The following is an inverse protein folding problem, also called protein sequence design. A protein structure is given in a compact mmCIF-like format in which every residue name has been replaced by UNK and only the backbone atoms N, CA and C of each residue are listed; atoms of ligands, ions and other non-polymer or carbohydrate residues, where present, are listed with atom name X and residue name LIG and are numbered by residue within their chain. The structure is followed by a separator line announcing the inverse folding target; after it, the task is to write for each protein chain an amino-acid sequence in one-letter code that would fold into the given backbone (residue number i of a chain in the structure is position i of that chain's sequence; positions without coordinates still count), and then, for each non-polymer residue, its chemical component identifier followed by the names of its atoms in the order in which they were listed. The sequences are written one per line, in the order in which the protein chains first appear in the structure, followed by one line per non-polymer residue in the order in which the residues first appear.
data_IF_001825526627
#
_entry.id   IF_001825526627
#
_cell.length_a   1.000
_cell.length_b   1.000
_cell.length_c   1.000
_cell.angle_alpha   90.00
_cell.angle_beta   90.00
_cell.angle_gamma   90.00
#
_symmetry.space_group_name_H-M   'P 1'
#
loop_
_entity.id
_entity.type
_entity.pdbx_description
1 polymer ?
#
# COMPACT_ATOMS: atom_id res chain seq x y z
N UNK A 1 -1.86 -7.16 -0.31
CA UNK A 1 -2.68 -5.59 -0.17
C UNK A 1 -3.03 -6.05 -1.56
N UNK A 2 -3.92 -5.42 -1.77
CA UNK A 2 -4.08 -4.92 -3.30
C UNK A 2 -4.19 -3.38 -3.25
N UNK A 3 -3.76 -2.85 -4.62
CA UNK A 3 -3.63 -1.16 -4.88
C UNK A 3 -4.33 -0.71 -5.71
N UNK A 4 -5.38 -0.24 -5.08
CA UNK A 4 -6.72 0.42 -6.02
C UNK A 4 -6.10 1.81 -6.67
N UNK A 5 -6.84 2.10 -8.15
CA UNK A 5 -6.70 3.06 -8.37
C UNK A 5 -7.40 3.70 -9.83
N UNK A 6 -7.84 4.39 -10.14
CA UNK A 6 -8.69 5.33 -11.15
C UNK A 6 -7.90 6.08 -12.46
N UNK A 7 -8.19 5.36 -12.93
CA UNK A 7 -7.77 5.85 -14.72
C UNK A 7 -8.67 6.46 -15.42
N UNK A 8 -8.40 7.67 -16.20
CA UNK A 8 -9.31 7.78 -17.61
C UNK A 8 -8.96 9.38 -18.44
N UNK A 9 -10.24 9.94 -18.44
CA UNK A 9 -10.20 11.29 -18.96
C UNK A 9 -10.63 12.35 -18.91
N UNK A 10 -10.31 13.76 -19.10
CA UNK A 10 -11.08 14.85 -18.96
C UNK A 10 -11.06 15.89 -19.93
N UNK A 11 -12.10 16.15 -20.87
CA UNK A 11 -12.44 16.76 -22.14
C UNK A 11 -13.83 17.47 -21.45
N UNK A 12 -13.14 18.96 -22.03
CA UNK A 12 -14.58 19.99 -21.85
C UNK A 12 -14.91 20.11 -20.39
N UNK A 13 -14.25 19.82 -19.41
CA UNK A 13 -14.10 19.47 -17.76
C UNK A 13 -15.41 18.40 -17.47
N UNK A 14 -15.73 17.56 -18.40
CA UNK A 14 -16.39 16.44 -18.54
C UNK A 14 -15.20 14.83 -18.24
N UNK A 15 -15.62 14.44 -17.34
CA UNK A 15 -14.51 13.45 -16.45
C UNK A 15 -15.08 12.17 -16.77
N UNK A 16 -14.20 10.61 -17.51
CA UNK A 16 -14.83 9.83 -17.55
C UNK A 16 -13.55 9.15 -17.25
N UNK A 17 -13.96 8.16 -15.74
CA UNK A 17 -13.15 8.09 -14.79
C UNK A 17 -13.44 5.87 -14.61
N UNK A 18 -12.56 5.54 -14.97
CA UNK A 18 -12.40 3.66 -14.78
C UNK A 18 -11.82 3.78 -13.29
N UNK A 19 -12.47 2.33 -12.42
CA UNK A 19 -11.83 1.92 -11.56
C UNK A 19 -10.97 0.79 -11.58
N UNK A 20 -10.11 0.74 -11.22
CA UNK A 20 -8.77 -0.65 -10.98
C UNK A 20 -8.53 -1.10 -9.80
N UNK A 21 -9.22 -2.56 -9.66
CA UNK A 21 -8.89 -2.97 -8.23
C UNK A 21 -7.61 -3.46 -7.72
N UNK A 22 -6.72 -3.51 -8.64
CA UNK A 22 -5.50 -4.14 -8.10
C UNK A 22 -4.20 -3.38 -8.81
N UNK A 23 -3.20 -3.67 -8.46
CA UNK A 23 -2.02 -3.35 -9.42
C UNK A 23 -1.58 -2.21 -9.78
N UNK A 24 -2.27 -1.26 -8.97
CA UNK A 24 -1.92 0.22 -9.80
C UNK A 24 -0.88 1.43 -9.34
N UNK A 25 0.38 0.91 -8.84
CA UNK A 25 1.24 1.31 -8.93
C UNK A 25 1.58 1.73 -9.98
N UNK A 26 2.59 2.57 -9.84
CA UNK A 26 3.29 3.56 -10.68
C UNK A 26 4.02 2.75 -12.06
N UNK A 27 4.48 1.71 -11.40
CA UNK A 27 5.27 0.56 -11.90
C UNK A 27 4.23 0.13 -12.92
N UNK A 28 3.15 -0.30 -12.79
CA UNK A 28 2.33 -1.05 -13.68
C UNK A 28 1.08 -0.07 -14.31
N UNK A 29 -0.03 0.32 -13.38
CA UNK A 29 -1.06 0.59 -14.13
C UNK A 29 -0.46 1.82 -14.63
N UNK A 30 0.18 2.69 -13.73
CA UNK A 30 1.11 4.06 -14.75
C UNK A 30 1.75 4.03 -15.54
N UNK A 31 2.99 3.18 -15.87
CA UNK A 31 3.51 2.71 -16.99
C UNK A 31 2.56 2.14 -17.92
N UNK A 32 1.74 1.67 -18.05
CA UNK A 32 1.13 1.30 -18.83
C UNK A 32 -0.15 2.30 -19.25
N UNK A 33 -0.61 3.31 -18.68
CA UNK A 33 -1.16 4.37 -19.10
C UNK A 33 -0.49 5.71 -19.67
N UNK A 34 0.97 5.71 -19.40
CA UNK A 34 1.88 6.68 -20.14
C UNK A 34 2.26 5.75 -21.65
N UNK A 35 2.62 4.26 -21.38
CA UNK A 35 2.15 3.56 -22.79
C UNK A 35 1.33 3.75 -23.36
N UNK A 36 0.40 3.53 -23.27
CA UNK A 36 -0.70 3.87 -23.68
C UNK A 36 -0.86 5.47 -24.76
N UNK A 37 -0.77 6.40 -24.14
CA UNK A 37 -0.67 7.95 -24.58
C UNK A 37 0.75 8.15 -26.03
N UNK A 38 1.93 7.26 -25.60
CA UNK A 38 2.62 7.17 -26.46
C UNK A 38 2.47 6.60 -27.88
N UNK A 39 1.52 5.51 -27.42
CA UNK A 39 1.19 5.00 -28.81
C UNK A 39 -0.45 5.72 -29.41
N UNK A 40 -0.63 6.44 -28.71
CA UNK A 40 -2.30 6.78 -29.56
C UNK A 40 -2.34 8.16 -29.29
N UNK A 41 -2.74 9.24 -30.72
CA UNK A 41 -2.87 10.43 -30.47
C UNK A 41 -3.70 11.32 -29.79
N UNK A 42 -3.37 12.50 -29.61
CA UNK A 42 -4.57 13.58 -29.00
C UNK A 42 -6.33 13.13 -29.67
N UNK A 43 -6.37 13.18 -30.93
CA UNK A 43 -7.43 13.05 -31.63
C UNK A 43 -7.76 11.74 -31.42
N UNK A 44 -7.15 10.50 -31.57
CA UNK A 44 -7.41 9.06 -31.04
C UNK A 44 -7.62 8.97 -29.66
N UNK A 45 -7.46 9.36 -28.98
CA UNK A 45 -7.87 9.59 -27.05
C UNK A 45 -9.12 10.38 -27.04
N UNK A 46 -9.44 11.57 -28.33
CA UNK A 46 -10.74 11.90 -27.90
C UNK A 46 -12.23 11.71 -28.69
N UNK A 47 -11.55 11.09 -29.64
CA UNK A 47 -12.54 9.63 -29.88
C UNK A 47 -12.80 8.54 -29.36
N UNK A 48 -11.77 7.82 -28.29
CA UNK A 48 -12.13 7.45 -27.42
C UNK A 48 -13.10 7.55 -26.38
N UNK A 49 -12.39 8.89 -25.68
CA UNK A 49 -13.08 9.63 -24.75
C UNK A 49 -14.76 9.48 -25.40
N UNK A 50 -15.26 9.92 -26.49
CA UNK A 50 -16.82 10.03 -26.83
C UNK A 50 -17.47 9.02 -27.20
N UNK A 51 -16.36 7.73 -27.20
CA UNK A 51 -17.12 6.16 -27.40
C UNK A 51 -17.53 5.66 -25.42
N UNK A 52 -16.11 6.04 -24.73
CA UNK A 52 -16.60 5.48 -23.65
C UNK A 52 -18.17 5.70 -23.03
N UNK A 53 -18.54 4.35 -22.61
CA UNK A 53 -19.99 4.85 -21.49
C UNK A 53 -19.83 4.56 -20.43
N UNK A 54 -19.81 4.88 -19.55
CA UNK A 54 -19.69 4.96 -17.85
C UNK A 54 -21.08 4.37 -17.53
N UNK A 55 -20.52 3.01 -16.66
CA UNK A 55 -21.99 2.19 -16.55
C UNK A 55 -21.49 2.21 -14.59
N UNK A 56 -22.23 1.89 -13.94
CA UNK A 56 -22.32 1.64 -12.32
C UNK A 56 -23.24 0.92 -11.79
N UNK A 57 -23.14 -0.12 -10.82
CA UNK A 57 -23.75 -0.72 -9.97
C UNK A 57 -25.35 -0.53 -9.29
N UNK A 58 -25.75 0.43 -9.98
CA UNK A 58 -26.86 1.09 -9.43
C UNK A 58 -27.79 0.54 -10.44
N UNK A 59 -27.13 0.18 -11.66
CA UNK A 59 -28.25 -0.22 -12.50
C UNK A 59 -27.84 -1.47 -13.79
N UNK A 60 -28.18 -2.44 -13.36
CA UNK A 60 -28.45 -4.05 -13.67
C UNK A 60 -28.14 -3.65 -15.14
N UNK A 61 -26.94 -4.30 -15.91
CA UNK A 61 -26.70 -5.21 -17.31
C UNK A 61 -27.63 -5.29 -17.86
N UNK A 62 -27.86 -5.26 -19.43
CA UNK A 62 -29.42 -6.15 -20.05
C UNK A 62 -28.80 -7.20 -20.03
N UNK A 63 -29.52 -8.14 -20.72
CA UNK A 63 -29.30 -9.76 -21.31
C UNK A 63 -28.01 -9.12 -22.58
N UNK A 64 -28.24 -8.48 -23.10
CA UNK A 64 -27.42 -8.11 -25.01
C UNK A 64 -25.92 -7.38 -23.72
N UNK A 65 -25.83 -6.47 -23.11
CA UNK A 65 -24.81 -6.09 -22.80
C UNK A 65 -23.58 -7.15 -21.43
N UNK A 66 -24.47 -8.09 -20.75
CA UNK A 66 -23.95 -9.02 -20.10
C UNK A 66 -23.31 -9.78 -21.43
N UNK A 67 -23.98 -10.32 -22.68
CA UNK A 67 -23.56 -11.58 -23.88
C UNK A 67 -22.29 -10.47 -24.65
N UNK A 68 -22.12 -9.35 -24.79
CA UNK A 68 -21.02 -8.27 -25.05
C UNK A 68 -20.34 -8.48 -24.29
N UNK A 69 -20.30 -8.55 -22.95
CA UNK A 69 -19.28 -8.04 -22.10
C UNK A 69 -18.51 -9.48 -21.60
N UNK A 70 -19.53 -10.78 -21.63
CA UNK A 70 -18.93 -12.17 -21.17
C UNK A 70 -17.23 -12.66 -20.64
N UNK A 71 -16.61 -12.38 -21.96
CA UNK A 71 -15.17 -12.64 -21.99
C UNK A 71 -14.63 -11.68 -21.12
N UNK A 72 -15.14 -11.02 -20.20
CA UNK A 72 -14.43 -9.84 -19.00
C UNK A 72 -15.12 -10.08 -17.89
N UNK A 73 -15.85 -11.18 -17.82
CA UNK A 73 -16.58 -11.54 -16.59
C UNK A 73 -15.65 -12.05 -15.42
N UNK A 74 -15.17 -11.92 -13.99
CA UNK A 74 -14.63 -12.55 -13.30
C UNK A 74 -15.30 -12.20 -12.17
N UNK A 75 -15.99 -13.53 -11.68
CA UNK A 75 -16.98 -13.21 -10.16
C UNK A 75 -16.10 -13.08 -9.37
N UNK A 76 -16.41 -12.19 -8.56
CA UNK A 76 -15.86 -12.25 -6.86
C UNK A 76 -16.86 -13.08 -6.31
N UNK A 77 -16.72 -13.92 -5.31
CA UNK A 77 -17.24 -15.03 -4.39
C UNK A 77 -18.38 -14.12 -4.00
N UNK A 78 -19.92 -14.84 -4.57
CA UNK A 78 -20.96 -15.28 -4.64
C UNK A 78 -21.48 -14.05 -4.70
N UNK A 79 -21.12 -12.99 -6.25
CA UNK A 79 -22.23 -12.34 -6.56
C UNK A 79 -22.49 -12.63 -7.39
N UNK A 80 -23.59 -11.76 -8.26
CA UNK A 80 -23.73 -12.07 -9.56
C UNK A 80 -23.03 -11.53 -10.61
N UNK A 81 -23.59 -12.49 -12.01
CA UNK A 81 -23.44 -12.13 -13.34
C UNK A 81 -23.39 -10.95 -14.11
N UNK A 82 -24.94 -10.31 -12.95
CA UNK A 82 -25.33 -9.06 -13.62
C UNK A 82 -24.92 -7.53 -13.01
N UNK A 83 -23.99 -7.40 -11.99
CA UNK A 83 -23.24 -6.35 -11.73
C UNK A 83 -22.24 -6.02 -13.16
N UNK A 84 -21.96 -4.87 -12.83
CA UNK A 84 -20.80 -4.09 -13.95
C UNK A 84 -19.45 -4.71 -13.46
N UNK A 85 -19.14 -3.89 -12.11
CA UNK A 85 -17.95 -4.32 -11.47
C UNK A 85 -17.26 -5.46 -12.09
N UNK A 86 -18.39 -6.80 -11.69
CA UNK A 86 -17.93 -8.25 -12.41
C UNK A 86 -17.92 -8.56 -13.92
N UNK A 87 -18.63 -7.78 -14.61
CA UNK A 87 -18.98 -8.20 -16.11
C UNK A 87 -18.21 -7.29 -16.96
N UNK A 88 -16.79 -6.65 -16.39
CA UNK A 88 -15.96 -5.65 -16.98
C UNK A 88 -14.64 -5.59 -15.89
N UNK A 89 -14.37 -6.73 -15.13
CA UNK A 89 -13.05 -6.48 -14.24
C UNK A 89 -11.65 -6.94 -14.94
N UNK A 90 -11.65 -7.76 -15.57
CA UNK A 90 -10.77 -8.41 -16.00
C UNK A 90 -10.29 -7.17 -17.48
N UNK A 91 -11.29 -6.18 -17.74
CA UNK A 91 -10.93 -5.59 -18.43
C UNK A 91 -10.41 -4.00 -17.86
N UNK A 92 -10.35 -3.67 -16.62
CA UNK A 92 -10.08 -2.58 -15.57
C UNK A 92 -8.71 -2.24 -15.74
N UNK A 93 -8.36 -1.25 -16.08
CA UNK A 93 -6.88 -0.56 -16.16
C UNK A 93 -6.54 -0.58 -17.63
N UNK A 94 -7.27 -1.20 -18.18
CA UNK A 94 -6.82 -1.16 -19.66
C UNK A 94 -7.41 -0.48 -20.84
N UNK A 95 -6.83 0.86 -21.03
CA UNK A 95 -6.96 1.56 -22.14
C UNK A 95 -7.52 1.46 -23.56
N UNK A 96 -6.28 0.37 -23.99
CA UNK A 96 -6.22 -0.46 -24.98
C UNK A 96 -7.96 -1.27 -25.83
N UNK A 97 -8.86 -1.51 -24.86
CA UNK A 97 -9.63 -2.20 -25.31
C UNK A 97 -10.76 -1.14 -25.78
N UNK A 98 -10.45 -0.12 -25.75
CA UNK A 98 -11.58 1.09 -26.00
C UNK A 98 -10.95 1.75 -26.97
N UNK A 99 -9.91 1.93 -27.34
CA UNK A 99 -8.90 2.00 -28.85
C UNK A 99 -8.95 0.92 -30.07
N UNK A 100 -9.25 0.31 -29.13
CA UNK A 100 -9.71 -1.10 -30.49
C UNK A 100 -10.91 -1.37 -30.81
N UNK A 101 -11.89 -0.39 -29.76
CA UNK A 101 -13.18 -0.62 -30.26
C UNK A 101 -14.49 -2.23 -29.51
N UNK A 102 -13.25 -2.80 -28.71
CA UNK A 102 -13.49 -4.02 -27.86
C UNK A 102 -14.72 -3.92 -27.07
N UNK A 103 -14.45 -2.64 -26.23
CA UNK A 103 -15.46 -2.67 -25.27
C UNK A 103 -15.44 -1.04 -24.94
N UNK A 104 -16.57 -0.82 -25.08
CA UNK A 104 -17.38 0.76 -24.79
C UNK A 104 -18.03 0.70 -23.37
N UNK A 105 -18.32 -0.16 -22.73
CA UNK A 105 -18.29 0.24 -21.19
C UNK A 105 -17.06 0.82 -20.09
N UNK A 106 -17.15 1.47 -19.60
CA UNK A 106 -16.05 1.87 -18.73
C UNK A 106 -16.57 1.87 -17.22
N UNK A 107 -16.25 1.09 -16.11
CA UNK A 107 -16.75 1.48 -14.29
C UNK A 107 -16.93 2.33 -14.15
N UNK A 108 -17.70 3.57 -13.37
CA UNK A 108 -17.48 4.62 -13.28
C UNK A 108 -16.83 4.63 -11.85
N UNK A 109 -14.84 4.46 -11.63
CA UNK A 109 -14.56 4.92 -10.68
C UNK A 109 -14.01 6.50 -9.86
N UNK A 110 -15.37 7.37 -10.34
CA UNK A 110 -15.11 8.82 -9.99
C UNK A 110 -15.00 9.11 -8.57
N UNK A 111 -15.98 8.11 -7.64
CA UNK A 111 -16.01 8.50 -6.30
C UNK A 111 -15.68 7.13 -5.60
N UNK A 112 -14.63 6.51 -6.47
CA UNK A 112 -13.87 5.17 -5.95
C UNK A 112 -12.81 5.74 -4.78
N UNK A 113 -12.80 5.15 -3.95
CA UNK A 113 -11.43 4.94 -2.98
C UNK A 113 -10.49 4.68 -3.90
N UNK A 114 -8.96 5.23 -4.11
CA UNK A 114 -8.07 5.27 -5.16
C UNK A 114 -6.71 5.15 -4.56
N UNK A 115 -5.65 4.22 -4.16
CA UNK A 115 -4.01 4.94 -3.84
C UNK A 115 -4.18 5.75 -4.92
N UNK A 116 -4.05 5.51 -6.23
CA UNK A 116 -3.49 6.26 -7.06
C UNK A 116 -4.84 6.93 -8.50
N UNK A 117 -4.38 7.48 -8.93
CA UNK A 117 -4.85 8.21 -10.22
C UNK A 117 -4.22 8.72 -11.09
N UNK A 118 -4.84 8.50 -12.34
CA UNK A 118 -4.28 8.48 -13.69
C UNK A 118 -5.10 9.49 -14.87
N UNK A 119 -5.19 10.68 -14.77
CA UNK A 119 -6.02 11.32 -15.49
C UNK A 119 -4.83 12.20 -16.72
N UNK A 120 -5.41 11.67 -18.12
CA UNK A 120 -5.71 12.25 -19.35
C UNK A 120 -6.59 13.70 -19.67
N UNK A 121 -5.62 14.54 -19.53
CA UNK A 121 -6.17 15.56 -18.75
C UNK A 121 -6.37 15.93 -20.59
N UNK A 122 -7.30 16.45 -21.44
CA UNK A 122 -7.50 16.68 -23.37
C UNK A 122 -7.70 18.05 -22.97
N UNK A 123 -8.02 19.16 -22.35
CA UNK A 123 -7.94 20.00 -22.15
C UNK A 123 -6.83 20.95 -22.29
N UNK A 124 -6.26 20.55 -21.16
CA UNK A 124 -4.66 21.31 -20.77
C UNK A 124 -3.95 20.51 -21.67
N UNK A 125 -3.61 19.09 -22.29
CA UNK A 125 -2.14 18.75 -22.97
C UNK A 125 -1.98 17.79 -21.87
N UNK A 126 -2.18 17.42 -20.70
CA UNK A 126 -1.75 16.52 -19.39
C UNK A 126 -2.17 15.36 -19.23
N UNK A 127 -0.86 14.76 -19.15
CA UNK A 127 -0.90 13.66 -18.12
C UNK A 127 -0.77 14.20 -16.40
N UNK A 128 -2.11 14.02 -15.58
CA UNK A 128 -1.83 13.99 -14.25
C UNK A 128 -1.84 12.37 -13.48
N UNK A 129 -0.81 12.49 -12.12
CA UNK A 129 -0.70 11.63 -11.44
C UNK A 129 -1.00 11.77 -10.02
N UNK A 130 -1.58 11.94 -9.22
CA UNK A 130 -2.27 11.85 -7.67
C UNK A 130 -1.67 10.91 -7.07
N UNK A 131 -1.12 10.51 -6.26
CA UNK A 131 -1.60 9.50 -5.01
C UNK A 131 -1.94 10.12 -3.74
N UNK A 132 -3.23 8.94 -3.18
CA UNK A 132 -3.83 9.61 -2.04
C UNK A 132 -3.20 8.88 -0.45
N UNK A 133 -2.89 9.82 -0.03
CA UNK A 133 -2.15 9.28 1.47
C UNK A 133 -2.91 8.47 2.33
N UNK A 134 -2.72 7.40 3.40
CA UNK A 134 -3.42 6.54 3.70
C UNK A 134 -4.13 6.88 4.49
N UNK A 135 -3.37 7.51 5.68
CA UNK A 135 -3.57 7.71 6.87
C UNK A 135 -4.72 9.11 6.96
N UNK A 136 -4.16 10.23 6.02
CA UNK A 136 -5.35 11.72 5.73
C UNK A 136 -6.15 11.35 4.75
N UNK A 137 -6.26 10.56 4.09
CA UNK A 137 -7.31 10.34 2.67
C UNK A 137 -7.00 11.79 1.85
N UNK A 138 -5.79 12.07 2.38
CA UNK A 138 -5.59 13.76 1.19
C UNK A 138 -4.70 13.16 -0.47
N UNK A 139 -5.28 13.57 -1.07
CA UNK A 139 -4.72 13.53 -2.14
C UNK A 139 -4.04 14.53 -3.04
N UNK A 140 -2.78 13.85 -3.36
CA UNK A 140 -1.59 14.37 -4.21
C UNK A 140 -1.02 14.86 -5.24
N UNK A 141 -0.85 15.38 -6.15
CA UNK A 141 -0.52 15.40 -7.39
C UNK A 141 1.02 15.18 -7.26
N UNK A 142 1.35 14.06 -7.68
CA UNK A 142 2.57 13.63 -7.46
C UNK A 142 3.73 13.64 -9.04
N UNK A 143 2.83 13.92 -10.06
CA UNK A 143 3.53 13.53 -11.40
C UNK A 143 2.35 14.59 -12.48
N UNK A 144 3.05 15.73 -13.05
CA UNK A 144 2.33 16.06 -14.13
C UNK A 144 3.56 16.52 -15.95
N UNK A 145 2.66 15.57 -16.68
CA UNK A 145 3.07 15.77 -17.95
C UNK A 145 2.87 15.83 -18.96
N UNK A 146 3.32 16.56 -20.36
CA UNK A 146 2.73 16.88 -21.28
C UNK A 146 2.36 15.26 -22.11
N UNK A 147 1.55 15.21 -22.80
CA UNK A 147 0.66 14.46 -23.19
C UNK A 147 1.67 13.64 -24.44
N UNK A 148 2.62 14.59 -25.18
CA UNK A 148 3.41 14.39 -26.23
C UNK A 148 4.50 14.35 -26.01
N UNK A 149 4.93 14.10 -24.56
CA UNK A 149 6.35 13.84 -23.67
C UNK A 149 6.40 13.00 -23.08
N UNK A 150 5.33 12.09 -22.47
CA UNK A 150 5.41 11.37 -21.34
C UNK A 150 5.86 10.11 -21.66
N UNK A 151 6.74 9.47 -21.07
CA UNK A 151 7.33 8.05 -20.93
C UNK A 151 6.85 7.45 -20.29
N UNK A 152 7.20 5.91 -20.49
CA UNK A 152 7.56 4.72 -19.78
C UNK A 152 8.83 5.21 -18.45
N UNK A 153 9.54 5.65 -18.86
CA UNK A 153 10.75 5.90 -18.36
C UNK A 153 10.54 7.02 -17.10
N UNK A 154 9.67 8.57 -17.27
CA UNK A 154 9.16 9.45 -16.90
C UNK A 154 8.62 8.61 -15.84
N UNK A 155 7.52 7.48 -15.57
CA UNK A 155 6.89 6.60 -14.45
C UNK A 155 7.81 6.33 -13.86
N UNK A 156 8.64 5.63 -14.29
CA UNK A 156 9.82 4.48 -13.96
C UNK A 156 10.92 5.80 -12.91
N UNK A 157 11.50 7.09 -13.41
CA UNK A 157 11.81 7.64 -12.66
C UNK A 157 11.02 8.39 -11.33
N UNK A 158 9.70 8.85 -11.69
CA UNK A 158 9.10 9.04 -10.45
C UNK A 158 8.71 8.16 -9.74
N UNK A 159 8.10 7.08 -9.78
CA UNK A 159 8.60 6.01 -8.65
C UNK A 159 9.57 5.55 -8.10
N UNK A 160 11.09 5.99 -8.29
CA UNK A 160 12.14 5.87 -7.55
C UNK A 160 12.20 7.11 -6.95
N UNK A 161 11.73 8.19 -6.84
CA UNK A 161 11.78 9.60 -6.24
C UNK A 161 10.91 9.04 -4.90
N UNK A 162 9.11 8.46 -5.43
CA UNK A 162 8.32 8.50 -4.67
C UNK A 162 8.95 7.31 -3.29
N UNK A 163 9.62 6.07 -4.13
CA UNK A 163 10.54 5.42 -2.77
C UNK A 163 11.09 5.77 -2.36
N UNK A 164 12.34 6.38 -2.41
CA UNK A 164 13.40 7.16 -1.85
C UNK A 164 12.60 8.27 -0.64
N UNK A 165 11.64 9.08 -1.38
CA UNK A 165 10.98 10.07 -0.42
C UNK A 165 10.23 9.48 0.79
N UNK A 166 9.71 8.10 0.78
CA UNK A 166 9.28 7.18 1.32
C UNK A 166 10.04 6.76 2.56
N UNK A 167 11.03 6.51 1.92
CA UNK A 167 12.12 5.73 3.08
C UNK A 167 12.68 6.86 3.97
N UNK A 168 12.69 8.03 3.46
CA UNK A 168 13.21 8.98 4.28
C UNK A 168 12.17 9.63 5.24
N UNK A 169 10.54 9.70 4.92
CA UNK A 169 9.74 9.96 5.43
C UNK A 169 9.94 8.31 6.79
N UNK A 170 9.66 7.40 6.49
CA UNK A 170 10.25 6.65 7.44
C UNK A 170 10.92 6.60 8.39
N UNK A 171 12.00 7.34 7.81
CA UNK A 171 13.74 7.02 8.82
C UNK A 171 13.04 8.44 10.42
N UNK A 172 12.48 9.97 9.44
CA UNK A 172 12.61 10.55 10.39
C UNK A 172 11.30 10.32 11.58
N UNK A 173 10.19 9.35 11.18
CA UNK A 173 9.26 9.16 11.86
C UNK A 173 9.56 8.30 12.72
N UNK A 174 10.89 7.33 12.73
CA UNK A 174 11.53 5.93 12.93
C UNK A 174 12.13 6.84 14.48
N UNK A 175 13.05 8.12 14.02
CA UNK A 175 13.46 8.62 14.67
C UNK A 175 13.03 9.80 15.92
N UNK A 176 12.10 10.16 15.00
CA UNK A 176 10.94 11.06 16.38
C UNK A 176 10.67 9.98 17.18
N UNK A 177 9.86 8.59 16.45
CA UNK A 177 9.23 7.46 17.55
C UNK A 177 10.28 7.46 18.71
N UNK A 178 12.00 6.91 18.65
CA UNK A 178 12.55 6.80 19.19
C UNK A 178 12.93 7.74 20.24
N UNK A 179 13.15 9.11 19.62
CA UNK A 179 13.34 10.49 20.70
C UNK A 179 11.94 10.42 21.61
N UNK A 180 10.95 10.17 21.25
CA UNK A 180 9.86 10.46 22.34
C UNK A 180 9.77 9.54 23.44
N UNK A 181 10.20 8.24 22.61
CA UNK A 181 9.97 7.25 23.83
C UNK A 181 11.47 7.41 24.59
N UNK A 182 12.73 7.61 24.24
CA UNK A 182 14.23 7.87 25.24
C UNK A 182 13.40 9.26 26.02
N UNK A 183 12.64 10.29 25.70
CA UNK A 183 12.26 11.16 27.11
C UNK A 183 11.41 11.03 27.77
N UNK A 184 10.30 9.57 27.35
CA UNK A 184 9.19 9.22 28.12
C UNK A 184 9.79 8.17 29.12
N UNK A 185 11.10 7.34 28.40
CA UNK A 185 11.62 6.29 29.60
C UNK A 185 12.68 7.04 30.34
N UNK A 186 12.77 8.25 30.36
CA UNK A 186 13.55 9.01 30.99
C UNK A 186 12.34 9.67 32.05
N UNK A 187 11.35 10.35 31.81
CA UNK A 187 10.38 10.53 32.71
C UNK A 187 10.04 9.16 33.75
N UNK A 188 9.40 8.70 32.98
CA UNK A 188 9.03 7.28 34.15
C UNK A 188 9.93 6.65 34.21
N UNK A 189 11.33 6.93 34.43
CA UNK A 189 12.26 6.05 35.23
C UNK A 189 12.66 7.12 36.27
N UNK A 190 11.60 7.82 36.84
CA UNK A 190 11.90 9.05 37.97
C UNK A 190 10.26 8.43 38.35
N UNK A 191 9.65 7.90 37.98
CA UNK A 191 8.18 7.88 38.83
C UNK A 191 7.96 6.55 39.35
N UNK A 192 8.38 6.72 40.54
CA UNK A 192 8.11 5.28 41.63
C UNK A 192 7.21 4.17 41.45
N UNK A 193 5.57 4.88 40.70
CA UNK A 193 4.59 3.95 41.03
C UNK A 193 4.31 3.24 39.33
N UNK A 194 5.45 3.97 38.13
CA UNK A 194 5.42 3.44 36.53
C UNK A 194 6.28 2.07 37.09
N UNK A 195 7.74 2.69 38.02
CA UNK A 195 8.60 1.48 38.42
C UNK A 195 8.15 0.27 38.88
N UNK A 196 7.26 0.60 40.06
CA UNK A 196 6.53 -0.51 40.72
C UNK A 196 5.37 -1.59 39.52
N UNK A 197 5.16 -0.89 38.75
CA UNK A 197 3.87 -1.48 38.36
C UNK A 197 4.94 -2.33 36.69
N UNK A 198 5.93 -1.79 36.40
CA UNK A 198 6.66 -2.41 35.43
C UNK A 198 7.13 -3.76 36.04
N UNK A 199 8.00 -3.77 37.37
CA UNK A 199 8.36 -4.52 37.63
C UNK A 199 7.29 -5.95 37.94
N UNK A 200 6.28 -5.29 38.26
CA UNK A 200 4.64 -6.63 38.64
C UNK A 200 4.83 -7.20 37.25
N UNK A 201 4.58 -6.16 36.47
CA UNK A 201 4.39 -6.83 34.90
C UNK A 201 5.65 -7.83 34.60
N UNK A 202 6.36 -7.53 34.55
CA UNK A 202 7.52 -7.78 34.45
C UNK A 202 7.65 -9.38 34.98
N UNK A 203 8.06 -9.54 36.15
CA UNK A 203 7.90 -10.56 36.75
C UNK A 203 6.43 -11.87 36.31
N UNK A 204 5.82 -11.14 36.41
CA UNK A 204 4.22 -11.93 35.43
C UNK A 204 4.45 -12.56 34.42
N UNK A 205 4.90 -11.62 33.44
CA UNK A 205 5.23 -11.93 32.63
C UNK A 205 6.28 -12.88 32.25
N UNK A 206 7.27 -12.67 32.74
CA UNK A 206 9.05 -14.07 33.04
C UNK A 206 8.44 -15.10 33.78
N UNK A 207 7.44 -15.60 34.16
CA UNK A 207 6.70 -16.83 33.99
C UNK A 207 6.46 -17.26 32.82
N UNK A 208 5.75 -16.33 31.90
CA UNK A 208 5.10 -17.08 31.10
C UNK A 208 6.23 -17.65 30.08
N UNK A 209 7.31 -16.13 29.89
CA UNK A 209 8.47 -16.27 28.98
C UNK A 209 9.21 -17.51 29.35
N UNK A 210 9.53 -17.95 30.53
CA UNK A 210 10.40 -19.47 30.82
C UNK A 210 9.42 -20.22 30.67
N UNK A 211 8.41 -20.52 30.62
CA UNK A 211 7.04 -21.38 30.19
C UNK A 211 7.68 -21.98 28.51
N UNK A 212 7.38 -20.60 27.88
CA UNK A 212 7.76 -20.81 26.54
C UNK A 212 8.67 -20.86 25.49
N UNK A 213 9.90 -20.84 26.80
CA UNK A 213 11.31 -21.23 26.32
C UNK A 213 11.13 -22.98 26.42
N UNK A 214 10.73 -23.75 28.08
CA UNK A 214 10.59 -24.97 28.10
C UNK A 214 9.82 -25.35 26.58
N UNK A 215 9.39 -24.94 26.34
CA UNK A 215 8.10 -25.56 25.61
C UNK A 215 8.80 -25.67 23.85
N UNK A 216 10.39 -25.67 23.75
CA UNK A 216 10.58 -25.20 22.73
C UNK A 216 10.83 -23.86 22.09
N UNK A 217 9.92 -23.15 22.64
CA UNK A 217 9.88 -22.02 21.70
C UNK A 217 11.12 -21.38 21.45
N UNK A 218 12.72 -21.57 21.90
CA UNK A 218 13.76 -21.04 21.56
C UNK A 218 14.00 -20.43 20.28
N UNK A 219 13.40 -22.03 18.96
CA UNK A 219 13.86 -21.97 17.70
C UNK A 219 12.41 -21.25 16.99
N UNK A 220 12.10 -20.65 17.15
CA UNK A 220 10.85 -20.09 16.76
C UNK A 220 11.27 -18.55 17.62
N UNK A 221 12.03 -18.19 18.38
CA UNK A 221 12.26 -16.91 18.75
C UNK A 221 13.66 -16.41 17.90
N UNK A 222 14.71 -17.58 17.66
CA UNK A 222 15.88 -17.10 16.96
C UNK A 222 15.24 -16.65 15.38
N UNK A 223 14.07 -16.95 14.59
CA UNK A 223 13.58 -16.42 13.52
C UNK A 223 13.35 -15.09 13.96
N UNK A 224 12.84 -14.79 14.36
CA UNK A 224 12.37 -13.33 14.95
C UNK A 224 13.70 -12.68 15.95
N UNK A 225 14.55 -12.99 16.38
CA UNK A 225 16.40 -12.46 16.70
C UNK A 225 16.84 -12.33 15.35
N UNK A 226 16.90 -12.93 14.64
CA UNK A 226 17.58 -13.33 13.45
C UNK A 226 17.13 -11.69 12.54
N UNK A 227 15.84 -11.61 12.64
CA UNK A 227 15.48 -10.31 12.04
C UNK A 227 15.64 -8.83 12.40
N UNK A 228 16.63 -8.85 13.77
CA UNK A 228 16.74 -7.84 15.17
C UNK A 228 18.16 -7.42 15.44
N UNK A 229 18.43 -9.02 14.96
CA UNK A 229 20.16 -9.02 15.46
C UNK A 229 21.09 -8.58 14.45
N UNK A 230 22.15 -8.47 13.96
CA UNK A 230 23.06 -8.54 12.82
C UNK A 230 23.37 -9.69 12.81
N UNK A 231 22.72 -10.75 11.89
CA UNK A 231 22.74 -12.01 11.79
C UNK A 231 24.28 -12.53 11.20
N UNK A 232 24.62 -11.50 10.59
CA UNK A 232 26.31 -11.35 10.29
C UNK A 232 27.38 -11.57 11.69
N UNK A 233 27.08 -10.93 12.88
CA UNK A 233 27.97 -10.84 14.14
C UNK A 233 28.14 -12.53 14.41
N UNK A 234 26.44 -12.77 14.51
CA UNK A 234 26.18 -14.71 15.15
C UNK A 234 26.73 -15.41 14.09
N UNK A 235 26.92 -15.33 13.12
CA UNK A 235 27.67 -16.35 11.98
C UNK A 235 29.43 -16.38 12.21
N UNK A 236 29.45 -15.39 12.53
CA UNK A 236 31.16 -15.27 13.03
C UNK A 236 31.56 -15.84 14.22
N UNK A 237 30.71 -16.61 14.99
CA UNK A 237 30.15 -17.59 16.25
C UNK A 237 30.65 -18.95 15.90
N UNK A 238 31.57 -19.89 16.09
CA UNK A 238 32.00 -20.96 15.72
C UNK A 238 31.65 -22.23 17.01
N UNK A 239 31.35 -21.88 18.10
CA UNK A 239 30.62 -22.13 19.24
C UNK A 239 29.58 -22.35 19.43
N UNK A 240 28.84 -23.44 19.20
CA UNK A 240 27.06 -23.05 19.09
C UNK A 240 26.99 -23.12 20.79
N UNK A 241 27.54 -23.28 21.99
CA UNK A 241 27.01 -22.78 23.28
C UNK A 241 27.38 -21.57 23.53
N UNK A 242 28.32 -21.27 23.14
CA UNK A 242 28.33 -19.71 23.29
C UNK A 242 27.58 -18.54 22.60
N UNK A 243 27.27 -19.10 20.84
CA UNK A 243 26.24 -18.41 20.25
C UNK A 243 24.64 -18.80 21.02
N UNK A 244 24.03 -19.59 21.33
CA UNK A 244 23.44 -20.53 22.57
C UNK A 244 22.95 -19.21 23.42
N UNK A 245 23.95 -19.39 24.09
CA UNK A 245 23.97 -18.12 25.52
C UNK A 245 23.94 -16.63 24.69
N UNK A 246 24.35 -16.15 23.71
CA UNK A 246 23.97 -14.95 23.49
C UNK A 246 22.89 -14.95 22.85
N UNK A 247 22.52 -15.25 22.08
CA UNK A 247 21.21 -15.41 21.57
C UNK A 247 20.15 -15.34 22.99
N UNK A 248 19.96 -16.44 24.09
CA UNK A 248 19.15 -16.21 25.15
C UNK A 248 19.32 -14.95 25.94
N UNK A 249 20.46 -14.23 25.89
CA UNK A 249 20.82 -12.87 26.58
C UNK A 249 20.08 -11.96 25.79
N UNK A 250 20.42 -12.08 24.47
CA UNK A 250 19.17 -10.77 23.64
C UNK A 250 18.22 -11.36 23.74
N UNK A 251 17.85 -12.21 23.56
CA UNK A 251 16.26 -12.94 24.16
C UNK A 251 15.66 -12.00 24.86
N UNK A 252 16.31 -12.10 25.89
CA UNK A 252 15.86 -11.72 27.24
C UNK A 252 15.46 -10.06 27.23
N UNK A 253 16.68 -9.12 26.25
CA UNK A 253 16.85 -7.77 26.09
C UNK A 253 15.51 -7.64 25.20
N UNK A 254 15.43 -8.36 24.46
CA UNK A 254 14.66 -7.76 23.18
C UNK A 254 12.75 -7.84 24.50
N UNK A 255 12.80 -9.05 25.06
CA UNK A 255 11.53 -9.46 25.46
C UNK A 255 11.50 -8.37 26.83
N UNK A 256 12.32 -7.61 27.47
CA UNK A 256 12.40 -6.69 28.65
C UNK A 256 11.94 -5.60 27.91
N UNK A 257 12.37 -5.36 26.51
CA UNK A 257 11.84 -4.03 25.85
C UNK A 257 10.55 -3.66 25.38
N UNK A 258 10.49 -4.62 24.95
CA UNK A 258 8.75 -5.40 24.44
C UNK A 258 7.62 -5.35 25.87
N UNK A 259 7.98 -5.98 27.18
CA UNK A 259 7.07 -5.61 28.04
C UNK A 259 7.18 -4.39 28.77
N UNK A 260 8.00 -3.96 29.11
CA UNK A 260 8.45 -2.02 28.92
C UNK A 260 8.09 -1.15 27.88
N UNK A 261 7.47 -1.42 26.87
CA UNK A 261 7.11 -0.52 26.01
C UNK A 261 5.55 -0.75 25.86
N UNK A 262 5.25 -2.22 26.22
CA UNK A 262 3.47 -2.70 26.54
C UNK A 262 3.19 -1.82 27.66
N UNK A 263 4.47 -1.63 29.02
CA UNK A 263 3.85 -0.75 30.15
C UNK A 263 3.74 -0.04 30.16
N UNK A 264 4.70 1.05 29.15
CA UNK A 264 4.52 2.58 28.85
C UNK A 264 3.31 2.72 28.59
N UNK A 265 3.10 2.16 27.23
CA UNK A 265 1.45 2.08 26.27
C UNK A 265 0.50 1.95 27.44
N UNK A 266 0.23 1.31 28.51
CA UNK A 266 -0.88 1.05 29.25
C UNK A 266 -0.55 2.28 29.87
N UNK A 267 0.22 2.46 30.53
CA UNK A 267 0.51 3.31 31.76
C UNK A 267 -0.08 4.80 31.02
N UNK A 268 0.39 5.65 30.35
CA UNK A 268 0.30 6.27 29.50
C UNK A 268 -0.43 6.50 28.40
N UNK A 269 -1.22 5.51 27.99
CA UNK A 269 -2.33 5.84 26.99
C UNK A 269 -1.72 5.94 25.67
N UNK A 270 -0.20 6.17 25.92
CA UNK A 270 0.51 6.57 24.41
C UNK A 270 0.86 5.43 23.66
N UNK A 271 0.39 4.97 22.37
CA UNK A 271 0.81 3.65 21.51
C UNK A 271 2.07 3.86 20.82
N UNK A 272 3.01 2.99 21.90
CA UNK A 272 4.38 2.84 20.95
C UNK A 272 4.71 1.59 20.08
#
# INVERSE_FOLDING_TARGET
MSTTGVYGFIKNGVEKIGYNHCDSYLYDLGANIAKFINETTKEEMEEIFEKIILVDDSIEATEEQIKKCEKWFLPMTDEKKSTWYNLIRLAQGNLNLHKEGELEYMFNGKDMYANYKYIINLDNNEFEIYETDLETEEEKVIGIYQLDKVTESDIQELYKIRLEEKERIALVRKEEKEKMLSEKVKELSQDEEFIKYYHNELSSQREKFERFLDMGGIKSLVDVIESRVDVKELNKITDEKEKEKILLEKTEEIYRLMVFNKCISKYTGITL
#
